data_IF_583151502183
#
_entry.id   IF_583151502183
#
_cell.length_a   1.000
_cell.length_b   1.000
_cell.length_c   1.000
_cell.angle_alpha   90.00
_cell.angle_beta   90.00
_cell.angle_gamma   90.00
#
_symmetry.space_group_name_H-M   'P 1'
#
loop_
_entity.id
_entity.type
_entity.pdbx_description
1 polymer ?
#
# COMPACT_ATOMS: atom_id res chain seq x y z
N UNK A 1 15.88 -38.03 5.43
CA UNK A 1 15.16 -37.40 3.90
C UNK A 1 16.49 -36.06 3.70
N UNK A 2 16.98 -36.16 2.80
CA UNK A 2 18.05 -35.37 1.95
C UNK A 2 17.54 -34.00 1.72
N UNK A 3 17.82 -32.91 3.30
CA UNK A 3 17.06 -31.79 2.37
C UNK A 3 18.50 -31.29 1.52
N UNK A 4 17.77 -30.36 0.46
CA UNK A 4 18.51 -29.77 -0.84
C UNK A 4 18.57 -28.49 -0.27
N UNK A 5 20.18 -28.08 -1.03
CA UNK A 5 20.28 -26.42 -0.37
C UNK A 5 20.22 -25.70 -2.13
N UNK A 6 19.01 -24.51 -1.97
CA UNK A 6 19.24 -24.10 -3.19
C UNK A 6 19.46 -22.66 -2.80
N UNK A 7 20.88 -21.80 -3.73
CA UNK A 7 21.50 -21.40 -3.61
C UNK A 7 21.17 -19.95 -4.79
N UNK A 8 20.84 -19.02 -4.50
CA UNK A 8 20.41 -17.83 -5.36
C UNK A 8 21.53 -16.74 -5.45
N UNK A 9 21.81 -16.40 -7.37
CA UNK A 9 23.03 -15.53 -7.05
C UNK A 9 22.43 -14.51 -7.66
N UNK A 10 22.61 -13.09 -7.79
CA UNK A 10 24.07 -12.64 -7.16
C UNK A 10 23.57 -12.16 -5.71
N UNK A 11 22.81 -12.52 -4.94
CA UNK A 11 22.94 -12.18 -3.39
C UNK A 11 23.40 -13.21 -2.54
N UNK A 12 23.61 -14.58 -3.16
CA UNK A 12 24.59 -15.52 -2.45
C UNK A 12 23.13 -16.27 -1.63
N UNK A 13 21.65 -16.04 -1.31
CA UNK A 13 21.06 -16.27 -0.03
C UNK A 13 21.03 -18.11 -0.63
N UNK A 14 21.27 -18.96 0.47
CA UNK A 14 20.96 -20.45 1.02
C UNK A 14 19.43 -20.51 1.58
N UNK A 15 18.81 -21.35 0.82
CA UNK A 15 17.35 -21.64 1.16
C UNK A 15 17.38 -23.30 1.74
N UNK A 16 17.28 -23.78 2.82
CA UNK A 16 16.69 -25.03 2.49
C UNK A 16 15.54 -25.39 1.84
N UNK A 17 15.37 -26.66 0.93
CA UNK A 17 14.35 -27.30 0.03
C UNK A 17 14.17 -28.49 0.40
N UNK A 18 13.19 -29.08 0.71
CA UNK A 18 12.32 -30.50 1.12
C UNK A 18 12.94 -31.03 -0.91
N UNK A 19 13.27 -32.75 -0.62
CA UNK A 19 13.44 -32.78 -1.70
C UNK A 19 11.98 -33.13 -2.54
N UNK A 20 11.52 -32.81 -4.09
CA UNK A 20 10.64 -33.32 -4.38
C UNK A 20 9.62 -31.85 -4.33
N UNK A 21 10.60 -30.68 -3.40
CA UNK A 21 9.65 -29.11 -3.40
C UNK A 21 9.93 -28.50 -4.49
N UNK A 22 8.56 -28.27 -5.33
CA UNK A 22 8.29 -26.82 -6.29
C UNK A 22 9.63 -25.60 -6.03
N UNK A 23 10.67 -24.97 -6.53
CA UNK A 23 11.23 -24.47 -7.04
C UNK A 23 10.16 -22.49 -6.55
N UNK A 24 9.32 -22.47 -7.20
CA UNK A 24 8.74 -21.81 -6.74
C UNK A 24 8.22 -21.65 -5.65
N UNK A 25 8.01 -22.06 -4.64
CA UNK A 25 7.22 -22.10 -2.95
C UNK A 25 8.37 -22.10 -2.15
N UNK A 26 9.74 -22.73 -2.77
CA UNK A 26 11.09 -22.63 -2.00
C UNK A 26 11.25 -20.70 -2.07
N UNK A 27 11.23 -20.18 -3.49
CA UNK A 27 11.28 -19.06 -3.70
C UNK A 27 10.69 -18.04 -3.03
N UNK A 28 9.34 -18.02 -2.77
CA UNK A 28 8.51 -17.66 -2.23
C UNK A 28 8.18 -17.53 -0.92
N UNK A 29 8.64 -18.60 -0.15
CA UNK A 29 8.83 -18.65 1.05
C UNK A 29 10.53 -18.23 1.69
N UNK A 30 11.31 -17.88 0.87
CA UNK A 30 12.41 -17.00 1.15
C UNK A 30 12.21 -15.99 1.02
N UNK A 31 11.22 -15.08 0.52
CA UNK A 31 11.20 -13.36 0.42
C UNK A 31 11.64 -13.10 -1.15
N UNK A 32 11.98 -13.80 -2.12
CA UNK A 32 12.78 -13.73 -3.31
C UNK A 32 11.46 -13.09 -4.11
N UNK A 33 12.09 -11.83 -4.14
CA UNK A 33 11.13 -11.07 -5.12
C UNK A 33 10.81 -11.20 -6.26
N UNK A 34 9.91 -12.02 -7.09
CA UNK A 34 9.95 -12.46 -8.41
C UNK A 34 8.07 -12.63 -8.52
N UNK A 35 8.27 -12.17 -9.88
CA UNK A 35 6.74 -11.94 -10.19
C UNK A 35 6.05 -13.46 -10.71
N UNK A 36 4.82 -14.50 -9.63
CA UNK A 36 4.29 -15.73 -10.35
C UNK A 36 2.97 -15.54 -10.95
N UNK A 37 2.59 -14.86 -11.86
CA UNK A 37 1.66 -14.23 -12.08
C UNK A 37 0.16 -15.35 -12.42
N UNK A 38 0.37 -16.90 -12.88
CA UNK A 38 -0.72 -17.83 -12.97
C UNK A 38 -0.52 -18.18 -11.73
N UNK A 39 -0.19 -18.36 -10.64
CA UNK A 39 -0.57 -18.84 -9.54
C UNK A 39 0.66 -20.19 -9.69
N UNK A 40 1.39 -20.83 -10.33
CA UNK A 40 2.18 -21.87 -10.51
C UNK A 40 1.77 -22.82 -11.43
N UNK A 41 0.86 -22.49 -12.41
CA UNK A 41 0.56 -23.70 -13.46
C UNK A 41 0.98 -24.23 -14.97
N UNK A 42 2.11 -23.27 -15.09
CA UNK A 42 2.73 -22.94 -16.63
C UNK A 42 2.60 -22.54 -17.06
N UNK A 43 1.35 -21.85 -17.51
CA UNK A 43 0.70 -21.09 -18.53
C UNK A 43 0.96 -19.91 -18.78
N UNK A 44 1.86 -19.23 -18.28
CA UNK A 44 2.40 -17.70 -18.73
C UNK A 44 3.73 -17.85 -19.10
N UNK A 45 4.30 -18.74 -18.41
CA UNK A 45 6.11 -18.62 -19.15
C UNK A 45 6.22 -17.47 -18.49
N UNK A 46 6.03 -16.84 -17.34
CA UNK A 46 7.05 -15.74 -16.83
C UNK A 46 7.42 -16.02 -15.84
N UNK A 47 7.81 -16.85 -15.21
CA UNK A 47 8.54 -17.61 -13.91
C UNK A 47 9.77 -17.91 -14.73
N UNK A 48 10.65 -17.31 -15.34
CA UNK A 48 12.02 -17.40 -15.69
C UNK A 48 13.06 -17.49 -14.80
N UNK A 49 14.09 -18.50 -14.83
CA UNK A 49 15.13 -18.40 -13.66
C UNK A 49 16.07 -19.44 -14.41
N UNK A 50 17.09 -18.77 -14.19
CA UNK A 50 18.36 -19.55 -14.70
C UNK A 50 19.16 -20.44 -13.90
N UNK A 51 19.25 -21.38 -14.10
CA UNK A 51 19.71 -22.65 -13.34
C UNK A 51 21.54 -23.23 -14.05
N UNK A 52 22.04 -22.53 -13.01
CA UNK A 52 23.73 -22.63 -12.95
C UNK A 52 24.53 -23.89 -13.21
N UNK A 53 23.57 -24.86 -11.71
CA UNK A 53 23.94 -26.28 -11.73
C UNK A 53 23.54 -26.94 -12.73
N UNK A 54 23.61 -28.16 -12.81
CA UNK A 54 22.81 -29.21 -13.91
C UNK A 54 21.49 -29.37 -13.81
N UNK A 55 20.99 -28.71 -14.74
CA UNK A 55 19.29 -28.66 -14.66
C UNK A 55 18.96 -30.09 -15.38
N UNK A 56 17.90 -30.29 -14.62
CA UNK A 56 17.42 -31.97 -15.31
C UNK A 56 16.14 -31.72 -16.81
N UNK A 57 15.90 -32.20 -17.92
CA UNK A 57 15.49 -31.74 -18.94
C UNK A 57 14.56 -30.99 -18.85
N UNK A 58 14.06 -30.26 -20.15
CA UNK A 58 13.31 -29.45 -19.98
C UNK A 58 11.67 -30.18 -20.06
N UNK A 59 10.54 -29.54 -19.41
CA UNK A 59 9.36 -30.03 -19.73
C UNK A 59 8.45 -29.34 -21.38
N UNK A 60 7.49 -30.73 -21.52
CA UNK A 60 7.17 -30.10 -22.52
C UNK A 60 6.32 -28.10 -22.16
N UNK A 61 5.59 -28.23 -21.33
CA UNK A 61 5.32 -27.13 -21.06
C UNK A 61 6.57 -25.78 -21.12
N UNK A 62 7.51 -26.22 -21.12
CA UNK A 62 9.12 -25.10 -20.67
C UNK A 62 8.95 -25.12 -22.45
N UNK A 63 8.93 -25.96 -23.34
CA UNK A 63 9.42 -25.76 -24.47
C UNK A 63 8.27 -24.88 -25.24
N UNK A 64 7.15 -25.10 -25.06
CA UNK A 64 5.95 -23.90 -25.65
C UNK A 64 6.22 -22.24 -25.45
N UNK A 65 6.83 -21.81 -24.36
CA UNK A 65 7.46 -21.18 -23.68
C UNK A 65 8.80 -20.04 -23.52
N UNK A 66 9.74 -21.03 -23.58
CA UNK A 66 11.21 -20.89 -23.55
C UNK A 66 11.28 -21.26 -25.22
N UNK A 67 12.50 -20.28 -25.61
CA UNK A 67 13.11 -20.79 -27.02
C UNK A 67 14.13 -22.08 -26.64
N UNK A 68 14.00 -22.67 -27.67
CA UNK A 68 15.78 -23.89 -27.59
C UNK A 68 17.01 -23.09 -27.22
N UNK A 69 17.18 -22.16 -27.57
CA UNK A 69 18.37 -21.61 -27.28
C UNK A 69 18.72 -21.14 -26.06
N UNK A 70 17.13 -20.59 -25.29
CA UNK A 70 17.70 -20.16 -23.66
C UNK A 70 17.61 -21.68 -23.06
N UNK A 71 16.59 -22.30 -23.35
CA UNK A 71 16.80 -23.46 -22.94
C UNK A 71 18.17 -24.11 -22.84
N UNK A 72 18.78 -24.19 -23.55
CA UNK A 72 20.19 -24.81 -23.28
C UNK A 72 21.42 -23.88 -22.58
N UNK A 73 20.87 -22.68 -22.55
CA UNK A 73 21.77 -21.77 -21.38
C UNK A 73 21.24 -22.00 -19.91
N UNK A 74 20.16 -22.54 -19.85
CA UNK A 74 20.21 -22.94 -17.70
C UNK A 74 18.32 -22.54 -18.26
N UNK A 75 17.85 -21.53 -18.70
CA UNK A 75 16.80 -21.01 -18.31
C UNK A 75 15.64 -21.95 -18.02
N UNK A 76 14.71 -21.99 -17.63
CA UNK A 76 14.12 -22.82 -16.65
C UNK A 76 12.32 -22.41 -16.35
N UNK A 77 11.10 -22.56 -15.69
CA UNK A 77 10.27 -22.30 -15.20
C UNK A 77 10.15 -22.20 -13.96
N UNK A 78 10.29 -21.41 -13.05
CA UNK A 78 10.57 -21.99 -11.57
C UNK A 78 9.01 -22.75 -11.04
N UNK A 79 8.16 -22.23 -11.51
CA UNK A 79 6.88 -23.23 -11.07
C UNK A 79 7.11 -24.53 -12.06
N UNK A 80 7.55 -25.08 -12.60
CA UNK A 80 7.33 -26.84 -12.91
C UNK A 80 8.71 -26.96 -12.40
N UNK A 81 9.65 -26.54 -12.05
CA UNK A 81 11.16 -27.11 -11.28
C UNK A 81 10.93 -27.69 -10.17
N UNK A 82 11.10 -28.79 -9.78
CA UNK A 82 11.29 -29.51 -8.75
C UNK A 82 12.67 -29.69 -7.97
N UNK A 83 12.71 -29.45 -6.74
CA UNK A 83 14.36 -29.44 -5.97
C UNK A 83 14.58 -31.08 -5.66
N UNK A 84 15.26 -31.38 -6.41
CA UNK A 84 15.79 -32.97 -6.02
C UNK A 84 16.97 -32.70 -5.49
N UNK A 85 18.15 -32.29 -5.54
CA UNK A 85 19.88 -32.27 -5.65
C UNK A 85 19.36 -30.53 -4.88
N UNK A 86 21.02 -30.41 -4.64
CA UNK A 86 21.91 -28.87 -4.41
C UNK A 86 21.46 -28.21 -5.83
N UNK A 87 20.58 -26.59 -5.68
CA UNK A 87 20.54 -26.22 -7.12
C UNK A 87 21.47 -24.72 -6.71
N UNK A 88 21.94 -24.32 -7.57
CA UNK A 88 22.60 -22.97 -7.61
C UNK A 88 21.41 -21.84 -9.02
N UNK A 89 21.10 -21.25 -8.66
CA UNK A 89 20.30 -19.81 -9.68
C UNK A 89 20.57 -18.46 -9.82
N UNK A 90 20.20 -18.19 -10.35
CA UNK A 90 20.02 -17.17 -11.20
C UNK A 90 18.88 -16.11 -11.03
N UNK A 91 18.44 -15.25 -10.90
CA UNK A 91 16.98 -14.60 -10.72
C UNK A 91 17.60 -13.13 -10.93
N UNK A 92 17.17 -12.82 -12.33
CA UNK A 92 17.38 -11.43 -12.19
C UNK A 92 16.54 -10.45 -11.48
N UNK A 93 17.17 -9.79 -10.38
CA UNK A 93 15.95 -9.43 -9.94
C UNK A 93 15.74 -7.53 -10.23
N UNK A 94 14.97 -7.37 -10.83
CA UNK A 94 14.14 -6.41 -11.31
C UNK A 94 13.87 -5.98 -9.94
N UNK A 95 14.98 -4.76 -9.46
CA UNK A 95 14.68 -3.79 -9.00
C UNK A 95 13.95 -2.98 -9.07
N UNK A 96 12.17 -2.99 -9.41
CA UNK A 96 11.55 -1.89 -10.07
C UNK A 96 10.97 -0.98 -8.85
N UNK A 97 12.44 0.14 -8.97
CA UNK A 97 11.92 1.35 -8.96
C UNK A 97 10.61 2.18 -9.73
N UNK A 98 9.57 1.93 -9.08
CA UNK A 98 8.44 2.86 -9.83
C UNK A 98 8.64 4.17 -9.80
N UNK A 99 9.33 4.71 -11.26
CA UNK A 99 9.51 6.15 -11.30
C UNK A 99 7.84 6.36 -11.83
N UNK A 100 6.96 6.73 -11.07
CA UNK A 100 5.81 7.01 -11.57
C UNK A 100 6.16 8.67 -12.03
N UNK A 101 4.94 8.90 -12.76
CA UNK A 101 5.04 10.61 -12.95
C UNK A 101 4.74 11.59 -11.28
N UNK A 102 5.61 12.12 -11.08
CA UNK A 102 5.82 12.61 -9.92
C UNK A 102 5.14 14.53 -10.34
N UNK A 103 5.08 14.65 -11.16
CA UNK A 103 4.56 15.80 -11.51
C UNK A 103 3.22 15.75 -12.27
N UNK A 104 1.82 16.17 -11.93
CA UNK A 104 0.83 16.96 -12.26
C UNK A 104 0.63 18.25 -12.53
N UNK A 105 0.48 18.90 -13.34
CA UNK A 105 -0.02 20.22 -13.48
C UNK A 105 -1.59 20.31 -12.83
N UNK A 106 -0.86 21.47 -11.91
CA UNK A 106 -1.68 22.15 -11.66
C UNK A 106 -2.12 23.43 -11.64
N UNK A 107 -3.84 23.49 -12.32
CA UNK A 107 -4.21 24.64 -12.74
C UNK A 107 -4.56 25.35 -11.56
N UNK A 108 -5.30 27.10 -12.03
CA UNK A 108 -5.77 27.80 -10.63
C UNK A 108 -7.34 27.53 -10.40
N UNK A 109 -7.72 27.48 -9.67
CA UNK A 109 -8.98 26.68 -8.96
C UNK A 109 -9.91 27.47 -7.57
N UNK A 110 -10.77 27.79 -7.21
CA UNK A 110 -10.94 28.44 -6.50
C UNK A 110 -11.53 27.48 -4.86
N UNK A 111 -10.63 27.25 -4.07
CA UNK A 111 -10.19 26.54 -3.26
C UNK A 111 -11.05 26.57 -2.11
N UNK A 112 -12.00 25.72 -1.99
CA UNK A 112 -13.75 25.54 -1.04
C UNK A 112 -12.85 24.73 -0.31
N UNK A 113 -12.17 23.92 0.86
CA UNK A 113 -12.46 22.87 1.63
C UNK A 113 -13.41 22.94 2.69
N UNK A 114 -14.14 21.46 2.04
CA UNK A 114 -15.08 20.60 3.32
C UNK A 114 -15.09 20.86 4.52
N UNK A 115 -13.75 20.54 4.84
CA UNK A 115 -13.15 21.37 5.91
C UNK A 115 -12.50 22.55 6.94
N UNK A 116 -13.56 23.81 7.57
CA UNK A 116 -12.72 24.81 7.61
C UNK A 116 -12.65 24.58 9.02
N UNK A 117 -11.43 25.75 9.39
CA UNK A 117 -10.89 25.84 10.86
C UNK A 117 -11.36 27.39 11.12
N UNK A 118 -11.62 27.22 12.85
CA UNK A 118 -12.58 28.68 13.38
C UNK A 118 -11.40 28.52 14.69
N UNK A 119 -10.80 29.63 15.09
CA UNK A 119 -10.53 29.63 16.43
C UNK A 119 -11.52 30.31 17.07
N UNK A 120 -11.25 29.68 18.59
CA UNK A 120 -12.95 30.18 19.34
C UNK A 120 -11.74 30.49 21.12
N UNK A 121 -12.69 31.42 21.38
CA UNK A 121 -12.29 31.49 23.11
C UNK A 121 -13.31 31.57 24.24
N UNK A 122 -13.10 31.08 25.08
CA UNK A 122 -14.62 30.26 26.30
C UNK A 122 -14.22 31.27 26.78
N UNK A 123 -15.23 32.69 26.92
CA UNK A 123 -15.40 33.53 27.78
C UNK A 123 -15.83 33.27 29.14
N UNK A 124 -15.56 34.13 30.00
CA UNK A 124 -15.95 33.75 31.27
C UNK A 124 -17.35 34.15 31.75
N UNK A 125 -18.18 34.53 30.98
CA UNK A 125 -19.51 34.26 30.68
C UNK A 125 -20.34 33.19 30.36
N UNK A 126 -19.53 32.20 29.54
CA UNK A 126 -19.83 31.11 29.15
C UNK A 126 -19.63 30.02 29.41
N UNK A 127 -18.67 30.12 31.14
CA UNK A 127 -18.13 28.66 31.66
C UNK A 127 -19.64 28.65 32.93
N UNK A 128 -20.18 28.68 32.74
CA UNK A 128 -21.23 28.33 33.79
C UNK A 128 -22.30 27.48 33.05
N UNK A 129 -22.29 27.48 31.95
CA UNK A 129 -22.89 26.71 30.71
C UNK A 129 -22.36 24.81 31.04
N UNK A 130 -22.89 23.82 30.13
CA UNK A 130 -22.07 23.00 30.05
C UNK A 130 -21.73 22.78 28.95
N UNK A 131 -20.09 22.29 29.11
CA UNK A 131 -19.29 21.99 28.16
C UNK A 131 -19.62 22.32 26.89
N UNK A 132 -20.32 21.63 26.22
CA UNK A 132 -21.25 21.72 24.38
C UNK A 132 -21.82 22.65 24.32
N UNK A 133 -22.48 23.39 25.46
CA UNK A 133 -22.94 24.98 25.34
C UNK A 133 -22.29 25.66 25.25
N UNK A 134 -20.97 25.69 26.14
CA UNK A 134 -19.98 26.69 25.58
C UNK A 134 -18.91 26.39 24.73
N UNK A 135 -18.92 25.48 24.51
CA UNK A 135 -18.03 25.53 22.86
C UNK A 135 -18.56 25.90 21.46
N UNK A 136 -19.89 24.96 21.63
CA UNK A 136 -21.23 25.41 20.36
C UNK A 136 -21.22 26.87 20.24
N UNK A 137 -21.78 27.89 21.32
CA UNK A 137 -21.51 29.20 21.61
C UNK A 137 -20.75 29.81 21.28
N UNK A 138 -18.93 29.24 21.76
CA UNK A 138 -17.54 30.00 21.37
C UNK A 138 -17.57 30.42 20.34
N UNK A 139 -17.97 29.07 19.10
CA UNK A 139 -17.60 28.47 17.78
C UNK A 139 -18.64 29.09 16.57
N UNK A 140 -20.38 28.67 17.22
CA UNK A 140 -21.42 29.47 16.08
C UNK A 140 -21.79 28.06 15.26
N UNK A 141 -21.49 26.66 16.16
CA UNK A 141 -21.59 25.46 14.80
C UNK A 141 -22.28 24.52 16.03
N UNK A 142 -23.36 23.66 15.92
CA UNK A 142 -23.54 22.48 16.99
C UNK A 142 -22.01 21.32 16.13
N UNK A 143 -22.00 20.55 17.63
CA UNK A 143 -21.27 19.67 17.51
C UNK A 143 -21.61 18.24 16.66
N UNK A 144 -21.16 17.61 15.60
CA UNK A 144 -21.06 16.63 15.20
C UNK A 144 -21.46 15.51 15.92
N UNK A 145 -22.67 14.21 16.03
CA UNK A 145 -23.55 13.56 16.99
C UNK A 145 -22.01 12.94 17.14
N UNK A 146 -21.67 11.94 16.05
CA UNK A 146 -20.81 10.71 15.61
C UNK A 146 -19.28 11.14 16.96
N UNK A 147 -18.90 12.45 16.69
CA UNK A 147 -17.60 13.27 17.56
C UNK A 147 -17.87 13.71 18.63
N UNK A 148 -18.85 13.87 19.32
CA UNK A 148 -19.84 13.98 20.47
C UNK A 148 -18.63 14.30 21.46
N UNK A 149 -18.45 12.98 22.08
CA UNK A 149 -18.17 12.70 23.19
C UNK A 149 -16.52 12.86 23.10
N UNK A 150 -15.69 12.62 22.21
CA UNK A 150 -14.77 12.82 21.89
C UNK A 150 -13.97 14.25 22.26
N UNK A 151 -15.08 15.28 21.05
CA UNK A 151 -14.58 16.69 21.31
C UNK A 151 -14.89 16.75 22.63
N UNK A 152 -15.91 16.97 23.25
CA UNK A 152 -16.06 17.17 24.67
C UNK A 152 -15.06 16.04 26.06
N UNK A 153 -14.77 15.47 25.82
CA UNK A 153 -13.46 14.97 26.08
C UNK A 153 -12.04 15.95 26.16
N UNK A 154 -12.17 16.07 25.03
CA UNK A 154 -10.85 16.78 24.37
C UNK A 154 -11.52 18.20 25.17
N UNK A 155 -11.92 18.83 25.06
CA UNK A 155 -12.24 20.45 25.90
C UNK A 155 -12.58 20.14 27.19
N UNK A 156 -12.43 19.13 28.07
CA UNK A 156 -12.64 18.90 29.30
C UNK A 156 -11.35 19.06 29.82
N UNK A 157 -10.04 18.42 29.10
CA UNK A 157 -8.77 18.28 29.43
C UNK A 157 -8.01 19.38 28.98
N UNK A 158 -8.40 20.20 28.52
CA UNK A 158 -7.94 21.09 28.30
C UNK A 158 -6.88 22.61 29.30
N UNK A 159 -6.51 23.17 29.15
CA UNK A 159 -5.52 23.86 30.28
C UNK A 159 -6.01 25.32 29.63
N UNK A 160 -6.36 25.54 28.44
CA UNK A 160 -6.41 26.77 27.53
C UNK A 160 -7.80 27.08 27.39
N UNK A 161 -8.47 28.11 27.43
CA UNK A 161 -9.61 28.54 27.09
C UNK A 161 -9.83 28.95 25.74
N UNK A 162 -8.99 28.90 24.72
CA UNK A 162 -8.48 29.54 23.48
C UNK A 162 -8.17 28.20 22.84
N UNK A 163 -8.98 27.99 21.52
CA UNK A 163 -8.32 26.94 20.30
C UNK A 163 -8.87 27.16 19.04
N UNK A 164 -8.96 26.05 18.50
CA UNK A 164 -9.16 26.18 17.07
C UNK A 164 -10.21 24.69 16.67
N UNK A 165 -11.45 25.14 16.30
CA UNK A 165 -12.43 24.10 16.01
C UNK A 165 -12.37 23.62 14.39
N UNK A 166 -12.27 22.16 14.17
CA UNK A 166 -12.50 21.70 13.08
C UNK A 166 -13.74 21.02 13.00
N UNK A 167 -14.38 22.28 11.66
CA UNK A 167 -15.83 22.45 11.00
C UNK A 167 -15.86 21.40 9.78
N UNK A 168 -16.62 20.40 9.65
CA UNK A 168 -17.02 20.19 8.44
C UNK A 168 -18.83 20.25 8.35
N UNK A 169 -19.16 20.20 6.78
CA UNK A 169 -20.59 20.80 7.19
C UNK A 169 -21.46 21.39 7.76
N UNK A 170 -20.68 22.64 8.63
CA UNK A 170 -21.51 23.30 9.71
C UNK A 170 -21.58 22.51 10.61
N UNK A 171 -20.51 21.69 11.12
CA UNK A 171 -20.40 20.95 12.00
C UNK A 171 -19.57 20.74 12.84
N UNK A 172 -19.18 21.01 14.21
CA UNK A 172 -17.65 20.65 15.38
C UNK A 172 -17.54 19.17 14.93
N UNK A 173 -16.64 18.66 14.03
CA UNK A 173 -15.87 17.48 14.56
C UNK A 173 -14.49 17.07 15.31
N UNK A 174 -14.22 18.14 15.72
CA UNK A 174 -12.58 18.27 16.36
C UNK A 174 -12.47 19.67 16.77
N UNK A 175 -11.26 19.29 17.96
CA UNK A 175 -11.02 20.42 18.52
C UNK A 175 -8.90 20.41 18.66
N UNK A 176 -8.52 21.68 18.44
CA UNK A 176 -7.32 21.76 18.42
C UNK A 176 -6.85 22.62 19.18
N UNK A 177 -5.46 22.72 20.37
CA UNK A 177 -4.57 23.44 21.07
C UNK A 177 -4.28 24.50 20.68
N UNK A 178 -4.37 25.89 20.73
CA UNK A 178 -4.24 26.97 20.07
C UNK A 178 -4.70 27.46 19.04
N UNK A 179 -3.81 28.15 18.26
CA UNK A 179 -4.20 29.10 16.84
C UNK A 179 -3.61 28.06 15.72
N UNK A 180 -4.47 27.26 15.21
CA UNK A 180 -4.29 26.33 13.99
C UNK A 180 -4.86 26.54 12.77
N UNK A 181 -5.22 27.84 12.70
CA UNK A 181 -5.86 27.84 11.57
C UNK A 181 -5.78 28.02 10.64
N UNK A 182 -4.39 28.44 10.23
CA UNK A 182 -3.12 28.29 9.21
C UNK A 182 -2.43 27.40 8.72
N UNK A 183 -3.17 25.69 9.39
CA UNK A 183 -2.62 24.80 9.38
C UNK A 183 -3.76 23.58 8.54
N UNK A 184 -4.28 23.73 7.34
CA UNK A 184 -5.19 22.78 7.00
C UNK A 184 -4.91 21.87 5.87
N UNK A 185 -4.27 20.48 5.81
CA UNK A 185 -3.53 19.58 4.77
C UNK A 185 -5.20 18.87 4.36
N UNK A 186 -5.03 18.53 3.24
CA UNK A 186 -5.38 17.61 2.70
C UNK A 186 -4.42 16.10 1.84
N UNK A 187 -4.92 15.04 1.56
CA UNK A 187 -4.14 13.86 0.71
C UNK A 187 -4.76 13.61 -0.01
N UNK A 188 -4.44 13.44 -1.54
CA UNK A 188 -5.40 12.83 -2.29
C UNK A 188 -4.32 11.57 -2.91
N UNK A 189 -5.35 10.46 -2.98
CA UNK A 189 -4.60 9.03 -3.13
C UNK A 189 -5.73 8.65 -4.37
N UNK A 190 -4.52 8.24 -5.24
CA UNK A 190 -4.96 7.78 -6.86
C UNK A 190 -4.81 6.44 -6.27
N UNK A 191 -5.88 5.01 -6.33
CA UNK A 191 -5.39 3.85 -6.06
C UNK A 191 -5.48 3.27 -7.65
N UNK A 192 -4.40 3.43 -8.03
CA UNK A 192 -4.22 2.61 -9.80
C UNK A 192 -4.04 0.95 -9.33
N UNK A 193 -4.26 -0.16 -10.46
CA UNK A 193 -4.27 -1.29 -10.12
C UNK A 193 -2.54 -1.87 -10.08
N UNK A 194 -1.39 -1.01 -10.32
CA UNK A 194 -0.09 -1.31 -10.60
C UNK A 194 0.59 -0.36 -9.75
N UNK A 195 0.07 1.09 -9.28
CA UNK A 195 0.47 1.98 -8.23
C UNK A 195 -0.87 2.59 -7.27
N UNK A 196 -0.13 2.87 -6.35
CA UNK A 196 -0.63 3.40 -5.48
C UNK A 196 -0.09 5.45 -5.38
N UNK A 197 -0.41 6.53 -5.51
CA UNK A 197 -0.31 7.51 -5.34
C UNK A 197 -0.87 8.39 -4.06
N UNK A 198 0.05 9.08 -3.43
CA UNK A 198 -0.16 10.08 -2.50
C UNK A 198 0.13 11.18 -2.30
N UNK A 199 -0.87 12.18 -2.87
CA UNK A 199 -0.19 14.07 -2.83
C UNK A 199 -0.79 14.80 -1.62
N UNK A 200 0.52 15.18 -0.84
CA UNK A 200 -0.22 16.10 0.46
C UNK A 200 -0.41 17.35 -0.22
N UNK A 201 -1.56 18.28 -0.30
CA UNK A 201 -1.81 19.42 -0.36
C UNK A 201 -2.19 20.28 0.74
N UNK A 202 -1.83 21.39 0.75
CA UNK A 202 -1.97 22.76 1.64
C UNK A 202 -3.09 23.02 1.08
N UNK A 203 -4.20 23.33 2.23
CA UNK A 203 -5.82 23.49 1.96
C UNK A 203 -6.00 25.02 1.51
N UNK A 204 -5.12 25.82 2.36
CA UNK A 204 -5.04 26.96 2.39
C UNK A 204 -4.79 27.53 0.94
N UNK A 205 -3.42 26.94 0.29
CA UNK A 205 -2.64 27.99 -0.25
C UNK A 205 -3.18 26.86 -2.01
N UNK A 206 -3.11 25.65 -1.48
CA UNK A 206 -4.07 24.86 -3.03
C UNK A 206 -2.62 24.50 -3.45
N UNK A 207 -1.43 24.12 -3.08
CA UNK A 207 -0.31 24.12 -3.16
C UNK A 207 0.18 22.74 -2.82
N UNK A 208 0.80 21.64 -4.23
CA UNK A 208 1.19 19.96 -3.27
C UNK A 208 2.54 20.54 -3.13
N UNK A 209 2.67 19.99 -1.21
CA UNK A 209 3.76 19.68 -0.29
C UNK A 209 4.54 18.83 -0.78
N UNK A 210 4.08 17.37 -1.09
CA UNK A 210 4.69 16.52 -1.22
C UNK A 210 3.98 15.70 -2.35
N UNK A 211 4.48 14.54 -2.85
CA UNK A 211 3.78 13.22 -3.26
C UNK A 211 4.88 11.91 -2.94
N UNK A 212 4.25 10.89 -2.79
CA UNK A 212 4.76 9.59 -2.80
C UNK A 212 4.07 8.79 -3.81
N UNK A 213 5.00 8.09 -3.89
CA UNK A 213 3.76 6.69 -4.60
C UNK A 213 4.90 5.88 -4.42
N UNK A 214 4.00 4.49 -4.60
CA UNK A 214 4.24 3.05 -4.15
C UNK A 214 3.55 2.24 -5.29
N UNK A 215 4.37 0.45 -5.48
CA UNK A 215 3.50 -0.67 -5.74
C UNK A 215 2.19 -0.84 -5.44
N UNK A 216 1.12 -0.99 -6.11
CA UNK A 216 0.28 -1.34 -5.35
C UNK A 216 -0.02 -3.02 -4.68
N UNK A 217 0.16 -3.62 -3.23
CA UNK A 217 0.76 -4.09 -3.23
C UNK A 217 -0.17 -5.61 -3.21
N UNK A 218 -1.75 -4.95 -3.49
CA UNK A 218 -2.70 -6.12 -4.38
C UNK A 218 -2.30 -7.17 -5.25
N UNK A 219 -0.87 -6.35 -6.24
CA UNK A 219 -0.56 -7.26 -7.30
C UNK A 219 -0.18 -8.60 -6.68
N UNK A 220 0.34 -8.90 -5.90
CA UNK A 220 0.24 -10.04 -5.44
C UNK A 220 -0.77 -11.28 -5.90
N UNK A 221 -1.81 -10.41 -5.63
CA UNK A 221 -3.50 -11.38 -6.08
C UNK A 221 -3.51 -11.07 -7.15
N UNK A 222 -3.32 -10.58 -8.19
CA UNK A 222 -3.73 -10.21 -9.45
C UNK A 222 -3.00 -8.74 -10.16
N UNK A 223 -2.77 -9.18 -11.55
CA UNK A 223 -2.07 -7.93 -12.29
C UNK A 223 -3.13 -7.17 -12.61
N UNK A 224 -3.99 -7.55 -12.82
CA UNK A 224 -5.38 -6.99 -13.37
C UNK A 224 -7.15 -7.10 -12.55
N UNK A 225 -7.76 -6.05 -12.31
CA UNK A 225 -9.31 -5.87 -11.97
C UNK A 225 -9.25 -7.13 -11.90
N UNK A 226 -9.83 -8.12 -12.65
CA UNK A 226 -10.80 -9.09 -13.11
C UNK A 226 -9.79 -10.71 -12.30
N UNK A 227 -8.76 -10.66 -11.95
CA UNK A 227 -8.14 -11.63 -11.70
C UNK A 227 -8.05 -11.71 -9.70
N UNK A 228 -8.50 -10.24 -9.63
CA UNK A 228 -8.64 -9.72 -7.94
C UNK A 228 -10.10 -9.59 -7.53
N UNK A 229 -11.08 -9.31 -8.78
CA UNK A 229 -12.86 -9.54 -8.41
C UNK A 229 -13.00 -11.35 -7.84
N UNK A 230 -11.91 -12.19 -8.44
CA UNK A 230 -11.75 -13.14 -8.95
C UNK A 230 -11.66 -13.84 -7.34
N UNK A 231 -9.89 -13.00 -6.90
CA UNK A 231 -9.62 -13.81 -5.91
C UNK A 231 -10.61 -13.20 -4.84
N UNK A 232 -11.06 -12.39 -4.72
CA UNK A 232 -12.05 -11.78 -3.38
C UNK A 232 -13.30 -12.79 -3.08
N UNK A 233 -13.82 -12.80 -4.61
CA UNK A 233 -14.63 -13.99 -4.09
C UNK A 233 -14.74 -15.23 -4.31
N UNK A 234 -13.29 -15.74 -4.09
CA UNK A 234 -13.19 -17.07 -3.57
C UNK A 234 -12.55 -17.41 -2.02
N UNK A 235 -11.72 -16.02 -1.90
CA UNK A 235 -11.10 -15.95 -0.36
C UNK A 235 -10.70 -14.88 0.15
N UNK A 236 -12.54 -14.56 0.18
CA UNK A 236 -12.49 -13.30 1.21
C UNK A 236 -12.27 -11.98 0.99
N UNK A 237 -12.70 -10.81 0.39
CA UNK A 237 -12.74 -9.26 0.05
C UNK A 237 -11.44 -8.54 1.10
N UNK A 238 -11.40 -8.69 2.57
CA UNK A 238 -9.88 -8.64 3.33
C UNK A 238 -8.93 -8.25 3.45
N UNK A 239 -8.99 -9.24 2.64
CA UNK A 239 -7.04 -9.58 2.06
C UNK A 239 -6.50 -8.80 1.06
N UNK A 240 -7.45 -8.35 0.53
CA UNK A 240 -6.72 -6.80 -0.17
C UNK A 240 -7.30 -5.74 0.37
N UNK A 241 -7.75 -5.53 1.36
CA UNK A 241 -8.28 -4.02 1.85
C UNK A 241 -7.12 -3.83 2.75
N UNK A 242 -6.63 -5.02 3.44
CA UNK A 242 -5.36 -5.00 4.37
C UNK A 242 -3.91 -4.49 3.97
N UNK A 243 -4.08 -5.19 3.23
CA UNK A 243 -2.80 -4.24 1.85
C UNK A 243 -2.69 -2.94 1.73
N UNK A 244 -3.74 -2.08 2.02
CA UNK A 244 -3.32 -0.54 1.37
C UNK A 244 -3.73 0.05 2.78
#
# INVERSE_FOLDING_TARGET
MLDALVTVRPHGMKIKARAGENLMDVLRRAGVKMDFPCGGCGACGKCRVKIISKAEPPKEEEIKHIPESELKEGIRLACLFKVNSDVELEVAFKEEEAKVLEQGIMTSFDIDPPVKKRRFLIESSLKTLPLEDQLTRAVGFPIEPECRLEVLRLLSRRSSEEGTAVIKNGRIVGIEDGDTTGEIYGAAIDIGTTTVVLSLIDMITGKELAVVSALNPQKEFGQDVLSRISHAKWWHVHVLQDLL
#
